data_IF_301365898429
#
_entry.id   IF_301365898429
#
_cell.length_a   1.000
_cell.length_b   1.000
_cell.length_c   1.000
_cell.angle_alpha   90.00
_cell.angle_beta   90.00
_cell.angle_gamma   90.00
#
_symmetry.space_group_name_H-M   'P 1'
#
loop_
_entity.id
_entity.type
_entity.pdbx_description
1 polymer ?
#
# COMPACT_ATOMS: atom_id res chain seq x y z
N UNK A 1 -13.03 1.48 15.40
CA UNK A 1 -11.70 0.60 15.10
C UNK A 1 -11.13 1.53 13.99
N UNK A 2 -9.95 1.59 14.09
CA UNK A 2 -9.66 2.50 13.02
C UNK A 2 -8.73 1.14 12.28
N UNK A 3 -8.81 1.55 10.84
CA UNK A 3 -7.95 0.90 10.15
C UNK A 3 -6.55 1.23 9.86
N UNK A 4 -5.91 0.65 9.18
CA UNK A 4 -4.53 0.95 9.34
C UNK A 4 -3.75 0.47 8.30
N UNK A 5 -2.93 1.07 7.55
CA UNK A 5 -2.05 0.88 6.80
C UNK A 5 -0.70 1.08 7.13
N UNK A 6 0.09 0.01 7.08
CA UNK A 6 1.33 -0.03 7.44
C UNK A 6 2.59 -0.16 6.67
N UNK A 7 3.48 0.54 5.67
CA UNK A 7 4.82 0.01 5.15
C UNK A 7 6.06 0.42 5.69
N UNK A 8 6.70 -0.90 5.80
CA UNK A 8 8.31 -1.03 6.55
C UNK A 8 8.74 -1.49 5.54
N UNK A 9 10.30 -0.39 5.27
CA UNK A 9 10.25 0.90 6.02
C UNK A 9 9.59 1.47 5.17
N UNK A 10 9.25 2.82 5.87
CA UNK A 10 8.29 3.61 5.24
C UNK A 10 8.82 4.58 3.96
N UNK A 11 9.94 4.70 3.85
CA UNK A 11 10.95 4.81 2.69
C UNK A 11 11.78 3.55 2.26
N UNK A 12 12.28 3.63 1.04
CA UNK A 12 12.98 2.77 0.11
C UNK A 12 13.19 3.07 -0.45
N UNK A 13 14.60 2.72 -1.30
CA UNK A 13 14.52 2.90 -2.99
C UNK A 13 13.77 1.76 -3.32
N UNK A 14 13.41 2.39 -4.79
CA UNK A 14 12.47 1.60 -5.71
C UNK A 14 13.14 0.09 -6.01
N UNK A 15 14.16 -0.69 -5.90
CA UNK A 15 14.75 -1.91 -5.97
C UNK A 15 15.02 -2.41 -4.41
N UNK A 16 14.76 -1.45 -3.81
CA UNK A 16 14.54 -2.42 -2.00
C UNK A 16 13.15 -2.65 -1.69
N UNK A 17 12.96 -3.90 -1.09
CA UNK A 17 11.79 -4.29 -0.45
C UNK A 17 11.15 -3.82 0.34
N UNK A 18 9.70 -3.71 0.58
CA UNK A 18 8.75 -3.22 1.48
C UNK A 18 7.85 -4.06 2.24
N UNK A 19 7.62 -4.06 3.28
CA UNK A 19 6.80 -5.29 3.85
C UNK A 19 5.40 -4.06 3.81
N UNK A 20 4.33 -4.56 3.71
CA UNK A 20 2.89 -3.89 3.73
C UNK A 20 2.10 -4.89 4.65
N UNK A 21 1.41 -3.96 5.42
CA UNK A 21 0.41 -4.55 6.93
C UNK A 21 -0.91 -3.91 7.00
N UNK A 22 -1.93 -4.86 6.87
CA UNK A 22 -3.22 -3.92 7.11
C UNK A 22 -3.89 -4.53 8.35
N UNK A 23 -3.95 -3.09 9.56
CA UNK A 23 -4.57 -3.68 10.88
C UNK A 23 -6.10 -2.95 11.23
N UNK A 24 -6.77 -3.66 12.09
CA UNK A 24 -8.02 -2.81 12.58
C UNK A 24 -9.09 -3.50 11.49
N UNK A 25 -8.53 -4.46 10.48
CA UNK A 25 -10.33 -5.62 9.96
C UNK A 25 -10.17 -6.30 10.86
N UNK A 26 -11.97 -6.53 10.53
CA UNK A 26 -12.57 -7.46 11.17
C UNK A 26 -12.25 -8.98 10.60
N UNK A 27 -12.41 -9.95 11.39
CA UNK A 27 -11.81 -11.07 11.22
C UNK A 27 -12.40 -11.82 9.76
N UNK A 28 -11.65 -12.53 9.17
CA UNK A 28 -12.05 -12.97 7.66
C UNK A 28 -12.54 -11.88 6.65
N UNK A 29 -12.48 -10.74 6.81
CA UNK A 29 -13.08 -9.72 5.81
C UNK A 29 -12.13 -9.56 4.44
N UNK A 30 -12.91 -10.00 3.61
CA UNK A 30 -12.19 -9.75 2.11
C UNK A 30 -12.09 -8.41 1.84
N UNK A 31 -10.65 -7.96 1.61
CA UNK A 31 -10.39 -6.54 0.79
C UNK A 31 -9.65 -6.35 0.12
N UNK A 32 -9.21 -5.30 -0.48
CA UNK A 32 -8.35 -5.17 -1.99
C UNK A 32 -7.36 -4.33 -1.50
N UNK A 33 -6.63 -4.33 -1.82
CA UNK A 33 -4.98 -3.63 -1.54
C UNK A 33 -4.92 -3.36 -2.81
N UNK A 34 -5.03 -1.68 -2.67
CA UNK A 34 -4.45 -1.12 -4.42
C UNK A 34 -2.86 0.02 -4.65
N UNK A 35 -2.22 -0.27 -5.24
CA UNK A 35 -1.10 0.86 -5.68
C UNK A 35 -1.23 1.52 -6.64
N UNK A 36 -0.74 2.68 -6.23
CA UNK A 36 -1.13 3.83 -7.24
C UNK A 36 -0.27 4.72 -7.52
N UNK A 37 0.81 5.41 -8.74
CA UNK A 37 1.60 5.89 -8.69
C UNK A 37 1.06 6.99 -9.61
N UNK A 38 1.45 8.14 -9.52
CA UNK A 38 1.59 9.27 -10.84
C UNK A 38 3.16 10.25 -11.02
N UNK A 39 3.50 10.16 -11.90
CA UNK A 39 4.79 10.19 -12.42
C UNK A 39 4.82 11.82 -12.39
N UNK A 40 5.88 12.39 -13.15
CA UNK A 40 6.20 13.72 -13.14
C UNK A 40 5.44 14.36 -14.18
N UNK A 41 5.07 13.61 -15.19
CA UNK A 41 3.79 13.87 -16.29
C UNK A 41 2.99 13.70 -15.85
N UNK A 42 2.20 13.60 -14.29
CA UNK A 42 1.17 13.63 -14.06
C UNK A 42 -0.01 11.99 -14.66
N UNK A 43 1.05 11.28 -15.38
CA UNK A 43 0.61 10.30 -15.67
C UNK A 43 0.57 9.00 -14.75
N UNK A 44 -0.83 8.02 -14.46
CA UNK A 44 -1.54 7.61 -13.18
C UNK A 44 -1.21 5.75 -13.59
N UNK A 45 -0.12 5.19 -13.06
CA UNK A 45 -0.28 3.93 -12.85
C UNK A 45 -1.10 3.17 -11.77
N UNK A 46 -1.79 2.13 -12.29
CA UNK A 46 -2.39 1.26 -11.14
C UNK A 46 -1.78 -0.15 -10.92
N UNK A 47 -1.95 -0.64 -9.56
CA UNK A 47 -2.06 -2.24 -9.90
C UNK A 47 -2.78 -3.15 -8.57
N UNK A 48 -4.11 -3.65 -8.68
CA UNK A 48 -4.95 -4.58 -7.73
C UNK A 48 -4.41 -5.99 -7.26
#
# INVERSE_FOLDING_TARGET
MMIKLIATPSNALVDEPVSIRATGLPPSQIVTIKATVKDENDNVFQSQ
#
